data_IF_894129805022
#
_entry.id   IF_894129805022
#
_cell.length_a   1.000
_cell.length_b   1.000
_cell.length_c   1.000
_cell.angle_alpha   90.00
_cell.angle_beta   90.00
_cell.angle_gamma   90.00
#
_symmetry.space_group_name_H-M   'P 1'
#
loop_
_entity.id
_entity.type
_entity.pdbx_description
1 polymer ?
#
# COMPACT_ATOMS: atom_id res chain seq x y z
N UNK A 1 -7.67 -9.77 -3.16
CA UNK A 1 -7.56 -9.21 -2.00
C UNK A 1 -5.77 -8.55 -1.60
N UNK A 2 -5.94 -7.16 -2.43
CA UNK A 2 -4.80 -6.61 -2.37
C UNK A 2 -3.99 -5.64 -1.12
N UNK A 3 -3.28 -6.17 -0.51
CA UNK A 3 -1.93 -5.57 0.59
C UNK A 3 -1.11 -4.46 0.18
N UNK A 4 -1.37 -3.27 0.18
CA UNK A 4 -0.50 -1.82 -0.60
C UNK A 4 0.10 -0.93 0.88
N UNK A 5 1.29 -1.12 0.49
CA UNK A 5 2.38 -0.27 1.15
C UNK A 5 2.49 0.31 0.43
N UNK A 6 2.86 1.82 1.01
CA UNK A 6 3.07 2.84 1.01
C UNK A 6 4.38 3.75 1.06
N UNK A 7 5.41 4.07 0.50
CA UNK A 7 6.09 4.84 1.12
C UNK A 7 5.90 6.20 1.14
N UNK A 8 5.78 7.17 2.40
CA UNK A 8 5.08 8.75 1.61
C UNK A 8 6.90 9.40 1.53
N UNK A 9 7.88 8.78 2.11
CA UNK A 9 9.38 9.42 1.74
C UNK A 9 9.74 9.24 0.54
N UNK A 10 9.13 8.43 -0.58
CA UNK A 10 9.37 7.84 -1.79
C UNK A 10 8.82 8.85 -2.72
N UNK A 11 9.45 9.48 -3.60
CA UNK A 11 8.69 10.58 -4.59
C UNK A 11 8.36 12.05 -3.75
N UNK A 12 9.29 12.75 -3.45
CA UNK A 12 9.17 13.84 -2.89
C UNK A 12 7.90 14.40 -2.00
N UNK A 13 7.12 13.53 -1.53
CA UNK A 13 5.59 13.56 -1.11
C UNK A 13 4.92 14.37 -2.21
N UNK A 14 4.93 13.65 -3.24
CA UNK A 14 4.17 13.40 -4.43
C UNK A 14 3.20 12.16 -4.09
N UNK A 15 3.39 11.56 -3.06
CA UNK A 15 2.86 9.74 -2.85
C UNK A 15 1.86 10.23 -2.35
N UNK A 16 1.04 11.12 -1.45
CA UNK A 16 -0.08 11.36 -1.35
C UNK A 16 -1.24 11.64 -2.02
N UNK A 17 -0.85 12.50 -3.39
CA UNK A 17 -2.04 12.61 -4.47
C UNK A 17 -2.20 11.26 -5.07
N UNK A 18 -1.09 10.44 -5.34
CA UNK A 18 -0.88 9.63 -6.05
C UNK A 18 -1.58 8.07 -5.29
N UNK A 19 -1.72 8.29 -3.83
CA UNK A 19 -2.48 7.31 -3.32
C UNK A 19 -4.46 7.69 -3.22
N UNK A 20 -4.70 8.79 -3.06
CA UNK A 20 -5.66 9.19 -3.12
C UNK A 20 -6.61 8.97 -4.68
N UNK A 21 -5.41 8.99 -5.74
CA UNK A 21 -5.36 8.58 -6.80
C UNK A 21 -5.74 7.06 -7.13
N UNK A 22 -4.93 6.41 -6.71
CA UNK A 22 -5.18 4.72 -6.34
C UNK A 22 -6.26 4.06 -5.87
N UNK A 23 -6.82 4.85 -4.59
CA UNK A 23 -8.18 4.40 -4.02
C UNK A 23 -8.81 4.73 -4.35
N UNK A 24 -9.32 5.67 -5.09
CA UNK A 24 -10.32 6.28 -6.10
C UNK A 24 -10.48 4.91 -7.50
N UNK A 25 -9.14 4.79 -8.08
CA UNK A 25 -9.15 4.29 -9.37
C UNK A 25 -9.67 2.41 -8.51
N UNK A 26 -8.48 1.87 -7.55
CA UNK A 26 -8.93 0.81 -7.38
C UNK A 26 -10.43 0.63 -6.47
N UNK A 27 -10.99 1.63 -6.02
CA UNK A 27 -12.70 1.58 -5.27
C UNK A 27 -13.27 1.29 -6.66
N UNK A 28 -12.61 2.21 -8.04
CA UNK A 28 -14.06 1.96 -9.15
C UNK A 28 -13.47 0.85 -10.04
N UNK A 29 -12.38 0.30 -10.00
CA UNK A 29 -12.44 -1.11 -10.51
C UNK A 29 -12.94 -2.60 -9.73
N UNK A 30 -13.96 -1.89 -8.21
CA UNK A 30 -13.84 -3.06 -7.40
C UNK A 30 -12.84 -3.72 -6.82
N UNK A 31 -11.81 -3.46 -6.58
CA UNK A 31 -10.09 -3.79 -6.55
C UNK A 31 -10.19 -3.78 -4.33
N UNK A 32 -11.00 -4.51 -3.69
CA UNK A 32 -10.92 -3.92 -2.34
C UNK A 32 -9.90 -4.42 -1.94
N UNK A 33 -8.87 -3.51 -0.89
CA UNK A 33 -6.97 -3.66 -1.09
C UNK A 33 -7.22 -3.05 0.43
N UNK A 34 -6.10 -3.27 1.55
CA UNK A 34 -5.61 -2.64 2.61
C UNK A 34 -4.69 -1.88 2.34
N UNK A 35 -4.83 -0.35 2.44
CA UNK A 35 -3.80 0.34 2.35
C UNK A 35 -2.44 0.47 4.05
N UNK A 36 -1.33 0.28 3.96
CA UNK A 36 -0.55 0.75 4.60
C UNK A 36 0.52 1.68 4.52
N UNK A 37 1.14 2.63 5.28
CA UNK A 37 2.14 3.55 4.83
C UNK A 37 3.23 3.06 5.81
N UNK A 38 4.24 2.70 5.50
CA UNK A 38 5.66 2.52 5.76
C UNK A 38 6.39 4.05 6.27
N UNK A 39 6.68 4.12 7.82
CA UNK A 39 7.52 5.12 8.65
C UNK A 39 8.39 5.46 8.38
N UNK A 40 9.26 4.15 8.28
CA UNK A 40 10.60 3.73 8.35
C UNK A 40 11.54 2.84 7.40
N UNK A 41 12.85 2.52 7.53
CA UNK A 41 13.40 1.85 6.97
C UNK A 41 13.41 0.78 7.79
N UNK A 42 13.08 -0.60 6.90
CA UNK A 42 12.50 -1.90 7.86
C UNK A 42 11.14 -2.29 7.70
N UNK A 43 10.29 -1.41 8.07
CA UNK A 43 9.20 -1.27 8.04
C UNK A 43 8.35 -1.82 6.97
N UNK A 44 8.62 -1.73 5.83
CA UNK A 44 8.29 -2.56 4.57
C UNK A 44 8.16 -4.32 4.91
N UNK A 45 9.38 -4.25 5.35
CA UNK A 45 9.54 -6.27 5.53
C UNK A 45 8.69 -6.52 7.00
N UNK A 46 7.83 -5.99 7.80
CA UNK A 46 6.97 -6.06 8.46
C UNK A 46 5.49 -6.03 8.16
N UNK A 47 5.62 -5.18 7.47
CA UNK A 47 4.53 -4.65 6.91
C UNK A 47 3.51 -6.17 5.42
N UNK A 48 4.67 -6.47 4.71
CA UNK A 48 4.76 -7.35 3.84
C UNK A 48 4.11 -8.59 4.81
N UNK A 49 5.13 -8.85 5.72
CA UNK A 49 4.62 -9.93 6.37
C UNK A 49 3.50 -10.11 7.21
N UNK A 50 3.12 -9.14 8.12
CA UNK A 50 1.50 -8.80 8.31
C UNK A 50 0.52 -8.98 7.03
N UNK A 51 1.26 -8.59 5.77
CA UNK A 51 0.16 -8.69 4.83
C UNK A 51 -0.43 -10.21 4.69
N UNK A 52 0.80 -10.87 4.27
CA UNK A 52 0.88 -12.54 4.14
C UNK A 52 0.06 -13.40 5.22
N UNK A 53 0.40 -12.99 6.63
CA UNK A 53 -0.50 -13.51 7.37
C UNK A 53 -1.82 -13.29 7.47
N UNK A 54 -2.50 -11.80 7.65
CA UNK A 54 -3.49 -11.58 7.44
C UNK A 54 -4.32 -12.57 5.90
N UNK A 55 -3.50 -13.26 4.84
CA UNK A 55 -4.27 -13.50 3.68
C UNK A 55 -4.39 -13.21 2.56
N UNK A 56 -3.52 -11.83 2.36
CA UNK A 56 -3.54 -11.15 0.94
C UNK A 56 -2.84 -12.02 0.03
N UNK A 57 -2.94 -12.38 -0.77
CA UNK A 57 -2.44 -13.34 -2.20
C UNK A 57 -1.27 -11.96 -2.88
N UNK A 58 -1.55 -10.91 -2.95
CA UNK A 58 -1.09 -9.99 -3.83
C UNK A 58 -0.68 -8.99 -2.66
N UNK A 59 0.42 -8.32 -2.43
CA UNK A 59 1.19 -7.53 -2.09
C UNK A 59 1.92 -6.17 -3.15
N UNK A 60 1.97 -4.58 -2.89
CA UNK A 60 1.62 -3.97 -3.85
C UNK A 60 2.67 -3.15 -3.22
N UNK A 61 3.88 -2.89 -3.67
CA UNK A 61 4.58 -1.92 -2.79
C UNK A 61 4.79 -0.58 -3.83
N UNK A 62 4.25 0.71 -3.46
CA UNK A 62 4.12 2.40 -4.20
C UNK A 62 5.11 2.95 -3.37
#
# INVERSE_FOLDING_TARGET
MYYYIINPASGGGRINKIQTKLKSKLGELGIAGEFVKSVGVGDVTKLARMGVEKGFKTIVAV
#
